data_IF_703734922077
#
_entry.id   IF_703734922077
#
_cell.length_a   1.000
_cell.length_b   1.000
_cell.length_c   1.000
_cell.angle_alpha   90.00
_cell.angle_beta   90.00
_cell.angle_gamma   90.00
#
_symmetry.space_group_name_H-M   'P 1'
#
loop_
_entity.id
_entity.type
_entity.pdbx_description
1 polymer ?
#
# COMPACT_ATOMS: atom_id res chain seq x y z
N UNK A 1 -3.69 13.75 -8.97
CA UNK A 1 -2.35 13.32 -9.21
C UNK A 1 -3.09 12.18 -9.87
N UNK A 2 -2.66 11.45 -10.64
CA UNK A 2 -2.70 10.11 -10.95
C UNK A 2 -1.81 9.26 -10.45
N UNK A 3 -2.08 8.04 -9.94
CA UNK A 3 -1.73 7.16 -9.39
C UNK A 3 -2.97 6.31 -8.86
N UNK A 4 -2.17 5.48 -7.16
CA UNK A 4 -3.12 4.49 -6.91
C UNK A 4 -2.43 4.50 -5.18
N UNK A 5 -3.57 4.51 -4.47
CA UNK A 5 -3.73 4.22 -3.05
C UNK A 5 -3.36 2.72 -2.66
N UNK A 6 -2.52 2.06 -1.99
CA UNK A 6 -2.36 0.71 -1.75
C UNK A 6 -2.70 0.84 -0.70
N UNK A 7 -3.69 -0.12 0.03
CA UNK A 7 -4.51 -0.76 0.81
C UNK A 7 -4.08 -1.97 0.98
N UNK A 8 -4.43 -2.42 2.13
CA UNK A 8 -4.79 -3.75 2.36
C UNK A 8 -5.80 -4.59 3.18
N UNK A 9 -6.33 -6.15 3.36
CA UNK A 9 -7.70 -6.17 4.03
C UNK A 9 -6.60 -6.39 5.34
N UNK A 10 -5.38 -6.30 5.73
CA UNK A 10 -4.94 -6.10 7.05
C UNK A 10 -3.56 -6.31 6.86
N UNK A 11 -2.87 -6.00 7.97
CA UNK A 11 -1.44 -5.83 8.57
C UNK A 11 -0.63 -7.15 7.54
N UNK A 12 0.71 -6.88 7.46
CA UNK A 12 1.44 -8.17 6.48
C UNK A 12 0.65 -9.09 5.70
N UNK A 13 -0.62 -8.27 4.67
CA UNK A 13 -0.83 -9.28 3.70
C UNK A 13 0.16 -8.48 2.72
N UNK A 14 1.14 -8.12 2.81
CA UNK A 14 2.13 -8.10 1.24
C UNK A 14 2.10 -6.71 0.85
N UNK A 15 1.36 -5.72 1.00
CA UNK A 15 1.13 -4.56 0.28
C UNK A 15 2.83 -3.96 -0.25
N UNK A 16 3.50 -3.75 0.70
CA UNK A 16 4.77 -3.57 0.07
C UNK A 16 5.69 -4.67 -0.53
N UNK A 17 5.68 -6.05 -0.50
CA UNK A 17 6.09 -6.58 -1.60
C UNK A 17 5.35 -6.04 -2.89
N UNK A 18 3.97 -6.61 -3.33
CA UNK A 18 3.50 -5.83 -3.94
C UNK A 18 4.02 -4.98 -5.00
N UNK A 19 3.89 -3.71 -4.09
CA UNK A 19 4.48 -2.09 -4.71
C UNK A 19 5.71 -2.56 -5.38
N UNK A 20 6.70 -3.16 -4.03
CA UNK A 20 8.24 -3.24 -5.37
C UNK A 20 8.09 -4.14 -6.34
N UNK A 21 7.48 -5.27 -6.51
CA UNK A 21 6.84 -6.21 -7.61
C UNK A 21 6.41 -5.32 -8.77
N UNK A 22 5.92 -4.29 -8.46
CA UNK A 22 4.90 -3.68 -9.34
C UNK A 22 5.96 -2.58 -10.11
N UNK A 23 6.59 -1.91 -9.50
CA UNK A 23 7.59 -1.19 -9.36
C UNK A 23 9.03 -1.77 -10.88
N UNK A 24 9.01 -2.91 -10.57
CA UNK A 24 9.62 -3.95 -11.14
C UNK A 24 9.64 -3.83 -12.37
N UNK A 25 8.19 -4.01 -12.33
CA UNK A 25 7.15 -4.17 -13.96
C UNK A 25 6.85 -2.98 -14.64
N UNK A 26 6.68 -2.04 -13.69
CA UNK A 26 6.86 -0.80 -14.28
C UNK A 26 8.26 -0.09 -15.09
N UNK A 27 9.13 -0.39 -14.66
CA UNK A 27 10.34 -0.48 -14.91
C UNK A 27 10.63 -1.16 -16.26
N UNK A 28 10.48 -2.68 -16.30
CA UNK A 28 10.24 -3.65 -17.91
C UNK A 28 9.75 -2.60 -19.01
N UNK A 29 8.24 -2.04 -18.31
CA UNK A 29 7.81 -1.23 -19.23
C UNK A 29 7.90 0.02 -19.67
N UNK A 30 8.72 0.81 -19.27
CA UNK A 30 9.55 1.75 -19.28
C UNK A 30 8.74 3.07 -18.99
N UNK A 31 7.88 2.81 -17.80
CA UNK A 31 6.71 3.53 -17.08
C UNK A 31 7.08 4.40 -16.16
N UNK A 32 7.08 5.42 -16.28
CA UNK A 32 7.27 6.30 -14.83
C UNK A 32 6.35 6.50 -13.79
N UNK A 33 7.28 6.04 -12.56
CA UNK A 33 5.96 6.05 -11.11
C UNK A 33 7.34 6.46 -9.62
N UNK A 34 6.43 6.74 -8.92
CA UNK A 34 7.09 7.53 -8.12
C UNK A 34 6.65 6.58 -6.65
N UNK A 35 7.48 6.32 -5.66
CA UNK A 35 6.77 5.73 -4.27
C UNK A 35 6.58 6.10 -3.32
N UNK A 36 5.10 6.51 -2.47
CA UNK A 36 5.19 7.45 -1.23
C UNK A 36 4.76 6.31 -0.62
N UNK A 37 5.13 6.76 0.75
CA UNK A 37 4.88 5.45 2.36
C UNK A 37 5.52 6.35 3.17
N UNK A 38 3.87 7.56 3.48
CA UNK A 38 4.41 8.68 4.61
C UNK A 38 4.30 8.36 5.77
N UNK A 39 4.49 7.05 6.00
CA UNK A 39 4.22 6.85 7.69
C UNK A 39 4.80 4.88 7.46
N UNK A 40 5.63 4.57 8.45
CA UNK A 40 6.47 3.81 8.69
C UNK A 40 6.68 3.97 10.25
N UNK A 41 5.83 2.50 10.97
CA UNK A 41 6.19 2.25 12.12
C UNK A 41 7.18 0.65 12.22
N UNK A 42 7.88 0.55 13.54
CA UNK A 42 8.90 -0.64 13.74
C UNK A 42 10.22 -0.73 13.06
N UNK A 43 10.41 0.94 12.94
CA UNK A 43 11.86 1.23 11.99
C UNK A 43 12.96 0.40 12.66
N UNK A 44 14.12 -0.07 12.72
CA UNK A 44 15.20 -0.36 13.12
C UNK A 44 15.95 0.62 13.49
N UNK A 45 16.72 0.76 14.45
CA UNK A 45 17.52 2.19 15.21
C UNK A 45 19.28 1.36 14.90
N UNK A 46 19.87 1.24 13.75
CA UNK A 46 21.38 0.81 14.04
C UNK A 46 22.06 2.07 14.03
N UNK A 47 23.36 2.06 15.29
CA UNK A 47 24.04 3.43 15.29
C UNK A 47 23.10 5.13 15.47
N UNK A 48 22.03 4.35 16.15
CA UNK A 48 21.15 5.97 16.34
C UNK A 48 20.52 6.61 15.23
N UNK A 49 20.75 6.05 14.23
CA UNK A 49 19.84 6.07 12.64
C UNK A 49 18.91 5.34 12.63
N UNK A 50 17.50 5.49 12.39
CA UNK A 50 16.12 5.32 12.04
C UNK A 50 16.15 5.36 11.15
N UNK A 51 16.01 3.85 10.76
CA UNK A 51 15.68 3.43 9.32
C UNK A 51 14.49 2.55 9.01
N UNK A 52 13.22 3.25 8.21
CA UNK A 52 12.55 2.58 7.78
C UNK A 52 12.95 1.60 7.46
N UNK A 53 12.24 0.30 6.93
CA UNK A 53 13.02 -0.85 6.04
C UNK A 53 12.17 -0.93 5.12
N UNK A 54 10.65 -0.75 4.75
CA UNK A 54 9.69 -0.74 3.49
C UNK A 54 10.30 0.51 2.97
N UNK A 55 10.08 1.64 3.32
CA UNK A 55 10.55 3.41 2.56
C UNK A 55 11.82 2.91 2.13
N UNK A 56 12.76 1.89 2.87
CA UNK A 56 14.16 1.45 1.89
C UNK A 56 14.21 1.42 0.90
N UNK A 57 13.25 0.11 1.02
CA UNK A 57 13.60 -1.06 -0.56
C UNK A 57 12.81 0.26 -1.28
N UNK A 58 11.87 0.98 -1.09
CA UNK A 58 11.37 1.83 -2.35
C UNK A 58 12.50 2.91 -2.32
N UNK A 59 13.08 3.78 -1.72
CA UNK A 59 14.23 3.90 -1.94
C UNK A 59 15.14 3.70 -3.17
N UNK A 60 15.67 2.71 -2.84
CA UNK A 60 16.59 1.93 -3.52
C UNK A 60 16.09 1.34 -5.01
N UNK A 61 15.00 0.90 -5.06
CA UNK A 61 14.98 0.19 -6.34
C UNK A 61 14.29 1.56 -7.00
N UNK A 62 14.01 3.22 -6.80
CA UNK A 62 13.26 3.90 -7.68
C UNK A 62 14.38 4.80 -7.75
N UNK A 63 15.78 4.47 -6.36
CA UNK A 63 16.77 5.57 -7.03
C UNK A 63 16.21 7.30 -6.37
N UNK A 64 15.58 7.01 -5.47
CA UNK A 64 14.76 8.67 -4.98
C UNK A 64 14.80 8.64 -3.84
N UNK A 65 15.22 9.73 -3.27
CA UNK A 65 15.73 10.00 -1.76
C UNK A 65 14.74 9.61 -0.59
N UNK A 66 15.10 8.75 0.46
CA UNK A 66 14.39 8.47 1.83
C UNK A 66 13.24 9.68 2.31
N UNK A 67 13.58 10.74 2.46
CA UNK A 67 12.67 11.66 2.47
C UNK A 67 12.00 12.49 1.87
N UNK A 68 11.99 12.14 0.71
CA UNK A 68 10.87 12.01 -0.72
C UNK A 68 9.90 10.96 -0.53
N UNK A 69 10.37 9.78 -0.09
CA UNK A 69 9.07 8.71 0.10
C UNK A 69 8.61 8.66 1.50
N UNK A 70 9.52 9.09 3.06
CA UNK A 70 8.55 8.65 4.27
C UNK A 70 9.04 9.58 5.06
N UNK A 71 8.08 10.52 5.61
CA UNK A 71 7.95 11.67 6.43
C UNK A 71 7.94 11.11 7.87
N UNK A 72 7.04 10.27 8.27
CA UNK A 72 7.09 9.68 9.47
C UNK A 72 7.81 8.38 9.93
N UNK A 73 8.78 7.95 10.84
CA UNK A 73 9.42 7.39 11.27
C UNK A 73 9.14 6.68 12.62
N UNK A 74 8.67 5.31 12.69
CA UNK A 74 8.94 5.02 14.38
C UNK A 74 9.33 4.07 14.49
N UNK A 75 9.71 3.83 15.44
CA UNK A 75 10.54 2.77 16.56
C UNK A 75 9.42 1.96 16.80
N UNK A 76 8.57 2.59 17.65
CA UNK A 76 7.66 1.35 17.73
C UNK A 76 6.64 0.11 17.03
N UNK A 77 6.56 -0.65 17.30
CA UNK A 77 5.87 -1.65 16.62
C UNK A 77 4.63 -1.54 16.79
N UNK A 78 4.01 -0.49 16.60
CA UNK A 78 2.16 -0.29 16.77
C UNK A 78 1.66 0.34 15.94
N UNK A 79 0.36 0.70 15.72
CA UNK A 79 -0.08 1.60 14.32
C UNK A 79 0.59 3.24 14.90
N UNK A 80 0.34 3.69 13.90
CA UNK A 80 1.23 4.89 13.84
C UNK A 80 0.47 5.99 14.14
N UNK A 81 -0.55 6.24 15.04
CA UNK A 81 -0.71 7.44 16.28
C UNK A 81 -0.16 6.68 17.47
N UNK A 82 -0.15 5.28 17.98
CA UNK A 82 0.08 5.04 18.97
C UNK A 82 1.69 5.04 19.00
N UNK A 83 2.22 4.40 18.11
CA UNK A 83 3.91 4.75 17.87
C UNK A 83 4.63 6.31 18.10
N UNK A 84 3.34 7.30 17.64
CA UNK A 84 4.01 8.48 17.49
C UNK A 84 4.06 9.29 19.53
N UNK A 85 2.86 8.74 20.18
CA UNK A 85 2.48 8.78 21.42
C UNK A 85 3.50 8.36 22.12
N UNK A 86 3.79 6.75 21.78
CA UNK A 86 4.91 5.88 22.58
C UNK A 86 6.28 6.65 22.51
N UNK A 87 6.59 7.66 21.64
CA UNK A 87 7.69 8.91 21.37
C UNK A 87 7.53 9.87 21.47
N UNK A 88 6.65 10.35 21.91
CA UNK A 88 6.31 11.43 22.56
C UNK A 88 5.70 12.92 21.43
N UNK A 89 5.28 11.85 20.13
CA UNK A 89 4.94 12.59 19.07
C UNK A 89 4.01 12.85 18.72
N UNK A 90 3.82 13.56 17.98
CA UNK A 90 2.02 13.44 16.88
C UNK A 90 2.12 13.35 15.76
N UNK A 91 0.98 12.51 15.12
CA UNK A 91 1.06 12.54 13.79
C UNK A 91 -0.71 13.38 13.11
N UNK A 92 -0.30 13.84 12.44
CA UNK A 92 -2.01 14.76 11.93
C UNK A 92 -2.08 14.43 10.58
N UNK A 93 -3.27 14.06 9.62
CA UNK A 93 -3.24 13.58 9.00
C UNK A 93 -3.16 14.82 7.45
N UNK A 94 -3.24 16.06 7.68
CA UNK A 94 -2.90 16.93 7.00
C UNK A 94 -1.49 17.37 6.64
N UNK A 95 -0.46 16.68 7.71
CA UNK A 95 0.51 16.50 7.72
C UNK A 95 0.95 15.28 6.55
N UNK A 96 0.39 14.46 6.60
CA UNK A 96 0.39 13.36 5.62
C UNK A 96 0.11 14.04 4.16
N UNK A 97 -1.01 14.19 4.13
CA UNK A 97 -1.93 14.75 2.60
C UNK A 97 -0.58 16.00 2.08
N UNK A 98 -0.20 16.47 3.28
CA UNK A 98 0.74 17.92 2.57
C UNK A 98 1.97 17.30 2.07
N UNK A 99 2.63 16.07 2.94
CA UNK A 99 3.89 15.57 2.01
C UNK A 99 3.71 14.84 1.13
N UNK A 100 2.41 13.74 0.70
CA UNK A 100 2.03 12.96 -0.91
C UNK A 100 1.95 14.54 -1.55
N UNK A 101 1.12 15.58 -1.41
CA UNK A 101 1.04 16.67 -2.50
C UNK A 101 2.58 17.51 -2.88
N UNK A 102 3.93 17.60 -1.77
CA UNK A 102 4.49 17.90 -2.52
C UNK A 102 5.55 17.03 -3.11
N UNK A 103 5.74 15.94 -2.66
CA UNK A 103 6.46 14.94 -3.31
C UNK A 103 6.33 14.10 -4.06
N UNK A 104 4.88 14.18 -4.56
CA UNK A 104 4.50 13.68 -6.07
C UNK A 104 4.92 13.85 -6.91
N UNK A 105 5.32 13.18 -8.24
CA UNK A 105 5.81 13.50 -9.01
C UNK A 105 5.15 14.91 -9.49
N UNK A 106 6.16 15.42 -10.24
CA UNK A 106 5.75 16.70 -11.17
C UNK A 106 5.32 16.41 -12.42
N UNK A 107 5.77 14.80 -13.43
CA UNK A 107 5.81 14.53 -14.85
C UNK A 107 4.29 13.95 -14.19
N UNK A 108 3.09 14.42 -15.41
CA UNK A 108 2.02 14.12 -15.49
C UNK A 108 1.42 12.88 -15.59
N UNK A 109 2.65 12.35 -16.28
CA UNK A 109 2.34 10.48 -16.96
C UNK A 109 2.85 9.90 -16.03
N UNK A 110 3.78 9.68 -14.78
CA UNK A 110 4.08 9.32 -13.65
C UNK A 110 3.12 8.52 -12.57
N UNK A 111 3.19 7.62 -12.56
CA UNK A 111 1.94 6.89 -11.79
C UNK A 111 2.50 6.97 -10.08
N UNK A 112 1.72 7.44 -9.27
CA UNK A 112 2.33 7.68 -7.89
C UNK A 112 1.92 6.48 -7.07
N UNK A 113 2.43 5.70 -6.16
CA UNK A 113 1.58 4.69 -5.75
C UNK A 113 2.09 5.07 -4.44
N UNK A 114 0.98 4.99 -4.07
CA UNK A 114 1.07 5.37 -2.33
C UNK A 114 0.62 4.46 -1.20
N UNK A 115 1.25 4.09 -0.53
CA UNK A 115 1.30 2.96 0.71
C UNK A 115 0.53 3.67 1.59
N UNK A 116 -0.91 2.79 2.29
CA UNK A 116 -1.25 2.98 3.41
C UNK A 116 -0.77 2.19 4.25
N UNK A 117 -1.34 2.48 5.59
CA UNK A 117 -0.91 1.79 6.87
C UNK A 117 -1.88 0.56 7.19
N UNK A 118 -1.86 -0.78 7.02
CA UNK A 118 -2.76 -1.58 7.36
C UNK A 118 -4.24 -1.91 6.24
N UNK A 119 -5.01 -2.11 6.86
CA UNK A 119 -5.72 -2.17 6.01
C UNK A 119 -6.75 -0.93 6.03
N UNK A 120 -8.19 -1.18 5.40
CA UNK A 120 -8.97 0.73 5.20
C UNK A 120 -9.03 1.25 6.22
N UNK A 121 -9.46 0.46 7.70
CA UNK A 121 -9.90 1.40 8.64
C UNK A 121 -8.78 0.95 9.73
N UNK A 122 -7.70 0.59 9.47
CA UNK A 122 -6.27 0.77 9.85
C UNK A 122 -5.99 2.68 10.69
N UNK A 123 -5.59 2.83 11.66
CA UNK A 123 -5.47 4.23 12.22
C UNK A 123 -3.90 4.55 11.66
N UNK A 124 -4.31 6.03 11.04
CA UNK A 124 -3.15 6.39 10.22
C UNK A 124 -2.60 7.42 10.85
N UNK A 125 -3.38 8.46 11.79
CA UNK A 125 -3.23 9.94 12.19
C UNK A 125 -4.14 9.67 13.56
N UNK A 126 -3.61 11.09 14.37
CA UNK A 126 -4.68 10.95 15.67
C UNK A 126 -5.59 11.22 15.18
N UNK A 127 -7.08 9.91 15.72
CA UNK A 127 -8.18 10.04 15.64
C UNK A 127 -8.49 9.71 14.09
N UNK A 128 -7.76 9.64 13.24
CA UNK A 128 -7.56 9.35 12.11
C UNK A 128 -7.37 8.00 11.34
N UNK A 129 -7.90 7.22 10.36
CA UNK A 129 -7.62 6.25 9.47
C UNK A 129 -8.05 5.99 7.80
N UNK A 130 -6.75 5.12 7.21
CA UNK A 130 -6.29 5.16 6.67
C UNK A 130 -7.46 5.51 5.59
N UNK A 131 -8.85 5.53 5.80
CA UNK A 131 -10.10 5.52 4.96
C UNK A 131 -10.30 7.03 4.68
N UNK A 132 -10.13 7.68 5.73
CA UNK A 132 -9.76 9.22 6.21
C UNK A 132 -8.91 9.69 4.56
N UNK A 133 -7.42 8.88 4.78
CA UNK A 133 -6.38 9.48 3.96
C UNK A 133 -7.13 9.08 2.05
N UNK A 134 -8.15 7.92 2.24
CA UNK A 134 -8.25 7.03 1.26
C UNK A 134 -9.32 8.64 0.59
N UNK A 135 -10.16 9.15 1.05
CA UNK A 135 -11.33 9.88 1.02
C UNK A 135 -10.77 11.44 0.05
N UNK A 136 -9.57 11.72 1.11
CA UNK A 136 -9.07 13.36 0.92
C UNK A 136 -7.99 13.00 -0.81
N UNK A 137 -7.11 11.92 -0.81
CA UNK A 137 -6.74 11.52 -2.14
C UNK A 137 -7.59 11.34 -2.95
N UNK A 138 -8.59 10.63 -3.27
CA UNK A 138 -9.49 10.25 -4.00
C UNK A 138 -8.98 9.68 -5.25
N UNK A 139 -7.77 8.92 -4.96
CA UNK A 139 -6.86 7.61 -6.01
C UNK A 139 -7.89 6.62 -5.89
N UNK A 140 -7.74 6.03 -7.54
CA UNK A 140 -8.29 4.46 -7.06
C UNK A 140 -7.49 3.61 -6.23
N UNK A 141 -8.42 2.54 -5.76
CA UNK A 141 -7.35 1.70 -4.12
C UNK A 141 -7.24 0.27 -5.75
N UNK A 142 -5.84 0.17 -5.04
CA UNK A 142 -5.26 -1.36 -5.25
C UNK A 142 -5.61 -2.53 -3.73
N UNK A 143 -6.37 -3.16 -3.89
CA UNK A 143 -6.50 -4.19 -2.63
C UNK A 143 -5.90 -5.06 -2.36
N UNK A 144 -5.09 -5.70 -1.74
CA UNK A 144 -3.83 -6.00 -1.37
C UNK A 144 -4.68 -7.18 -0.51
N UNK A 145 -4.66 -8.29 -0.50
CA UNK A 145 -5.22 -9.95 0.07
C UNK A 145 -4.42 -10.67 0.61
N UNK A 146 -3.91 -11.14 1.43
CA UNK A 146 -3.28 -12.35 1.88
C UNK A 146 -3.95 -13.34 1.14
N UNK A 147 -3.68 -14.43 0.56
CA UNK A 147 -4.20 -15.45 -0.10
C UNK A 147 -3.99 -16.67 1.19
N UNK A 148 -5.09 -16.93 2.25
CA UNK A 148 -5.43 -17.34 3.21
C UNK A 148 -7.24 -17.77 3.55
N UNK A 149 -7.21 -18.74 4.49
CA UNK A 149 -8.42 -19.19 4.95
C UNK A 149 -9.23 -17.65 5.83
N UNK A 150 -10.05 -18.17 5.13
CA UNK A 150 -11.07 -16.62 5.37
C UNK A 150 -10.83 -15.03 4.75
N UNK A 151 -9.72 -15.40 3.81
CA UNK A 151 -9.68 -13.77 3.15
C UNK A 151 -10.45 -13.51 2.14
N UNK A 152 -11.80 -14.30 1.54
CA UNK A 152 -12.97 -13.99 0.78
C UNK A 152 -13.64 -12.97 1.52
N UNK A 153 -14.09 -13.36 2.95
CA UNK A 153 -14.32 -12.60 3.98
C UNK A 153 -13.94 -11.00 4.13
N UNK A 154 -13.01 -11.12 4.68
CA UNK A 154 -12.15 -10.00 4.56
C UNK A 154 -11.85 -9.36 3.29
N UNK A 155 -12.07 -9.43 2.26
CA UNK A 155 -12.34 -8.87 0.87
C UNK A 155 -13.60 -8.66 0.55
N UNK A 156 -14.24 -9.43 1.06
CA UNK A 156 -15.59 -8.62 0.90
C UNK A 156 -16.31 -7.71 1.69
N UNK A 157 -15.46 -7.51 2.99
CA UNK A 157 -15.66 -6.79 3.95
C UNK A 157 -15.07 -5.22 3.54
N UNK A 158 -13.73 -5.34 3.02
CA UNK A 158 -13.36 -4.11 2.44
C UNK A 158 -13.98 -3.10 1.04
N UNK A 159 -14.22 -4.61 0.29
CA UNK A 159 -15.26 -3.51 -1.06
C UNK A 159 -15.97 -3.45 -0.68
N UNK A 160 -17.12 -3.56 0.28
CA UNK A 160 -17.94 -3.08 0.98
C UNK A 160 -17.82 -1.53 1.65
N UNK A 161 -16.51 -1.51 2.25
CA UNK A 161 -16.47 -0.25 3.35
C UNK A 161 -15.53 0.44 2.19
N UNK A 162 -14.87 0.11 1.04
CA UNK A 162 -14.46 0.83 0.20
C UNK A 162 -15.62 1.59 -0.88
N UNK A 163 -17.07 0.97 -1.34
CA UNK A 163 -17.88 1.35 -2.15
C UNK A 163 -18.76 2.00 -1.07
N UNK A 164 -18.62 2.27 0.05
CA UNK A 164 -19.89 2.77 0.84
C UNK A 164 -18.74 4.35 1.34
N UNK A 165 -17.57 4.70 1.13
CA UNK A 165 -16.69 5.76 0.93
C UNK A 165 -16.93 6.36 -0.57
N UNK A 166 -17.52 5.73 -1.42
CA UNK A 166 -17.80 6.26 -2.85
C UNK A 166 -16.54 6.64 -3.76
N UNK A 167 -15.30 5.44 -3.10
CA UNK A 167 -14.00 5.29 -3.76
C UNK A 167 -14.20 3.61 -4.98
N UNK A 168 -13.47 4.46 -5.83
CA UNK A 168 -12.94 3.02 -6.78
C UNK A 168 -12.28 2.01 -6.18
N UNK A 169 -12.26 0.86 -6.51
CA UNK A 169 -11.02 0.04 -6.40
C UNK A 169 -10.77 -0.25 -7.78
N UNK A 170 -9.24 -0.38 -8.28
CA UNK A 170 -8.87 -0.59 -9.90
C UNK A 170 -8.95 -2.49 -10.05
N UNK A 171 -8.26 -2.96 -8.94
CA UNK A 171 -8.05 -4.48 -9.12
C UNK A 171 -7.56 -5.09 -7.65
N UNK A 172 -7.98 -5.80 -7.44
CA UNK A 172 -7.10 -6.73 -6.20
C UNK A 172 -6.18 -7.67 -6.81
N UNK A 173 -5.42 -7.69 -5.64
CA UNK A 173 -4.07 -8.62 -5.52
C UNK A 173 -4.29 -9.81 -4.09
N UNK A 174 -4.42 -11.17 -5.11
CA UNK A 174 -4.29 -12.02 -3.80
C UNK A 174 -2.80 -12.66 -3.92
N UNK A 175 -2.38 -12.72 -2.90
CA UNK A 175 -1.14 -12.70 -2.53
C UNK A 175 -0.66 -13.65 -1.51
N UNK A 176 0.19 -14.54 -2.48
CA UNK A 176 0.65 -16.30 -1.90
C UNK A 176 1.82 -15.96 -1.14
N UNK A 177 1.93 -15.76 0.15
CA UNK A 177 3.18 -15.60 0.74
C UNK A 177 3.48 -16.15 1.79
N UNK A 178 3.37 -17.32 1.28
CA UNK A 178 4.19 -18.78 1.47
C UNK A 178 4.42 -19.72 0.17
N UNK A 179 5.69 -19.87 0.45
CA UNK A 179 5.65 -21.34 -1.09
C UNK A 179 4.20 -22.57 -1.24
N UNK A 180 3.74 -22.66 -0.10
CA UNK A 180 2.85 -23.73 -0.40
C UNK A 180 1.27 -22.83 0.40
N UNK A 181 0.81 -22.43 -0.68
CA UNK A 181 -0.48 -21.93 -0.52
C UNK A 181 -1.49 -22.97 -0.66
N UNK A 182 -2.01 -23.65 0.27
CA UNK A 182 -3.21 -24.72 0.63
C UNK A 182 -4.11 -24.81 -0.09
N UNK A 183 -4.76 -23.40 -0.19
CA UNK A 183 -6.28 -22.94 -0.40
C UNK A 183 -6.25 -22.11 -2.22
N UNK A 184 -6.42 -22.73 -3.36
CA UNK A 184 -6.83 -21.22 -3.91
C UNK A 184 -8.01 -20.65 -4.36
N UNK A 185 -7.93 -19.49 -3.42
CA UNK A 185 -9.65 -18.39 -3.07
C UNK A 185 -9.68 -17.62 -4.63
N UNK A 186 -8.66 -18.01 -5.28
CA UNK A 186 -8.61 -17.09 -6.78
C UNK A 186 -10.31 -17.73 -7.49
N UNK A 187 -10.68 -18.53 -7.68
CA UNK A 187 -12.08 -18.65 -8.40
C UNK A 187 -13.14 -18.62 -7.60
N UNK A 188 -12.97 -18.78 -6.49
CA UNK A 188 -14.22 -18.90 -5.56
C UNK A 188 -14.02 -17.23 -5.16
N UNK A 189 -13.35 -16.49 -4.88
CA UNK A 189 -13.18 -15.02 -4.74
C UNK A 189 -13.71 -14.52 -6.01
N UNK A 190 -13.38 -14.83 -6.79
CA UNK A 190 -14.08 -14.20 -8.52
C UNK A 190 -15.50 -14.35 -8.74
N UNK A 191 -16.39 -15.29 -8.13
CA UNK A 191 -17.98 -15.41 -8.04
C UNK A 191 -18.55 -14.45 -7.24
N UNK A 192 -18.25 -13.86 -6.74
CA UNK A 192 -18.71 -12.66 -5.44
C UNK A 192 -18.30 -11.57 -6.26
N UNK A 193 -17.29 -11.19 -7.10
CA UNK A 193 -17.03 -10.02 -7.57
C UNK A 193 -16.64 -9.69 -8.46
N UNK A 194 -17.23 -8.40 -9.61
CA UNK A 194 -16.35 -8.38 -10.98
C UNK A 194 -14.98 -7.53 -10.77
N UNK A 195 -14.30 -6.96 -10.01
CA UNK A 195 -13.60 -6.79 -9.77
C UNK A 195 -12.31 -7.33 -10.12
N UNK A 196 -11.42 -6.84 -11.00
CA UNK A 196 -10.36 -7.88 -11.41
C UNK A 196 -9.29 -7.84 -10.42
N UNK A 197 -9.00 -9.21 -10.50
CA UNK A 197 -8.44 -9.85 -9.61
C UNK A 197 -7.12 -10.46 -10.29
N UNK A 198 -6.09 -10.50 -9.56
CA UNK A 198 -4.39 -10.64 -10.27
C UNK A 198 -3.83 -11.88 -9.17
N UNK A 199 -3.63 -12.72 -8.83
CA UNK A 199 -2.59 -13.54 -8.58
C UNK A 199 -1.16 -13.13 -8.63
N UNK A 200 -0.88 -12.85 -7.14
CA UNK A 200 0.96 -12.61 -6.60
C UNK A 200 1.38 -14.27 -6.20
N UNK A 201 1.70 -14.63 -6.98
CA UNK A 201 2.74 -16.22 -6.62
C UNK A 201 3.97 -16.01 -5.91
N UNK A 202 4.40 -16.83 -4.25
CA UNK A 202 5.38 -16.73 -3.68
C UNK A 202 6.56 -16.47 -4.18
N UNK A 203 7.33 -15.44 -4.30
CA UNK A 203 8.49 -15.19 -5.00
C UNK A 203 8.45 -15.13 -6.73
N UNK A 204 7.03 -14.76 -7.30
CA UNK A 204 7.13 -14.71 -8.29
C UNK A 204 6.83 -13.12 -9.00
N UNK A 205 6.68 -13.28 -10.54
CA UNK A 205 6.71 -11.62 -11.26
C UNK A 205 5.07 -11.62 -11.19
N UNK A 206 4.88 -10.24 -11.10
CA UNK A 206 3.30 -10.18 -11.54
C UNK A 206 2.94 -10.67 -13.02
N UNK A 207 1.99 -10.70 -13.12
CA UNK A 207 1.35 -10.94 -14.72
C UNK A 207 1.48 -9.49 -15.44
N UNK A 208 2.35 -9.32 -16.63
CA UNK A 208 2.16 -8.42 -17.43
C UNK A 208 0.69 -8.04 -17.96
N UNK A 209 -0.28 -8.57 -17.72
CA UNK A 209 -1.64 -8.43 -18.11
C UNK A 209 -2.22 -7.41 -17.49
N UNK A 210 -1.70 -7.03 -16.20
CA UNK A 210 -1.93 -6.20 -15.64
C UNK A 210 -1.56 -4.86 -16.11
N UNK A 211 -0.61 -4.10 -16.72
CA UNK A 211 -0.12 -3.75 -17.42
C UNK A 211 -1.64 -2.44 -17.90
N UNK A 212 -2.69 -3.44 -18.65
CA UNK A 212 -3.64 -3.40 -18.97
C UNK A 212 -4.65 -2.83 -18.18
N UNK A 213 -4.48 -2.76 -17.10
CA UNK A 213 -5.48 -2.22 -15.95
C UNK A 213 -4.99 -1.02 -15.48
N UNK A 214 -3.62 -0.63 -15.66
CA UNK A 214 -3.36 1.04 -15.21
C UNK A 214 -3.26 1.94 -15.91
N UNK A 215 -3.84 2.00 -17.27
CA UNK A 215 -4.18 3.21 -18.02
C UNK A 215 -5.81 3.93 -17.33
#
# INVERSE_FOLDING_TARGET
MKGFLITGTDTDVGKTWFMLKFGELLIKNKTEFHFLKPVESGCIEPNNKIIPKDATKFSILENTPLDKICKYMFKAYASPPKAAEMENRSIELDDIISFIRDNKSKNTNCINLVEGCGGLFSPIAKNKLTSDLATELKLPIILVVKNTLGCINHTLLSIEAIKNLNLKIKFIILNDINEKTPLDNFDELSNFTDIPIFRLGYNEEIDSNLMEHIT
#
